data_IF_596189861189
#
_entry.id   IF_596189861189
#
_cell.length_a   1.000
_cell.length_b   1.000
_cell.length_c   1.000
_cell.angle_alpha   90.00
_cell.angle_beta   90.00
_cell.angle_gamma   90.00
#
_symmetry.space_group_name_H-M   'P 1'
#
loop_
_entity.id
_entity.type
_entity.pdbx_description
1 polymer ?
#
# COMPACT_ATOMS: atom_id res chain seq x y z
N UNK A 1 -38.34 0.12 -25.34
CA UNK A 1 -37.02 0.28 -25.83
C UNK A 1 -36.23 -0.85 -25.32
N UNK A 2 -35.99 -0.08 -23.46
CA UNK A 2 -35.01 -0.88 -23.03
C UNK A 2 -35.30 -2.37 -22.72
N UNK A 3 -36.46 -3.23 -23.10
CA UNK A 3 -36.72 -4.62 -22.65
C UNK A 3 -36.08 -5.11 -23.94
N UNK A 4 -36.07 -4.47 -25.47
CA UNK A 4 -35.20 -5.17 -26.79
C UNK A 4 -34.13 -5.12 -26.01
N UNK A 5 -33.40 -3.86 -25.79
CA UNK A 5 -31.75 -4.05 -25.74
C UNK A 5 -31.31 -4.97 -24.73
N UNK A 6 -32.23 -5.24 -23.36
CA UNK A 6 -32.15 -6.18 -22.53
C UNK A 6 -31.97 -7.71 -23.12
N UNK A 7 -32.55 -7.41 -23.72
CA UNK A 7 -32.68 -9.33 -24.42
C UNK A 7 -31.63 -8.91 -25.20
N UNK A 8 -31.29 -8.03 -25.99
CA UNK A 8 -30.04 -8.34 -27.33
C UNK A 8 -28.99 -8.45 -26.38
N UNK A 9 -28.95 -7.66 -25.14
CA UNK A 9 -27.23 -7.92 -24.68
C UNK A 9 -27.14 -9.15 -23.87
N UNK A 10 -28.49 -10.08 -23.37
CA UNK A 10 -28.40 -11.51 -22.83
C UNK A 10 -28.26 -12.22 -23.65
N UNK A 11 -28.40 -11.92 -25.42
CA UNK A 11 -27.90 -13.46 -25.97
C UNK A 11 -26.17 -12.41 -26.34
N UNK A 12 -26.02 -11.77 -26.56
CA UNK A 12 -24.79 -11.20 -26.88
C UNK A 12 -23.72 -12.12 -25.73
N UNK A 13 -24.18 -12.34 -23.98
CA UNK A 13 -23.38 -13.00 -23.54
C UNK A 13 -23.46 -14.46 -23.76
N UNK A 14 -24.02 -15.26 -23.68
CA UNK A 14 -24.39 -16.51 -24.30
C UNK A 14 -23.12 -16.59 -25.64
N UNK A 15 -22.49 -15.86 -26.06
CA UNK A 15 -21.37 -15.96 -26.98
C UNK A 15 -20.33 -15.83 -26.69
N UNK A 16 -19.14 -16.95 -26.38
CA UNK A 16 -18.40 -16.98 -25.20
C UNK A 16 -16.96 -15.58 -25.67
N UNK A 17 -17.21 -15.76 -27.00
CA UNK A 17 -16.06 -14.16 -26.98
C UNK A 17 -16.36 -13.17 -26.90
N UNK A 18 -17.62 -12.16 -26.63
CA UNK A 18 -18.27 -11.45 -25.90
C UNK A 18 -18.04 -11.38 -24.63
N UNK A 19 -18.75 -12.75 -24.20
CA UNK A 19 -18.53 -13.15 -22.55
C UNK A 19 -16.90 -12.77 -21.83
N UNK A 20 -16.19 -13.15 -22.56
CA UNK A 20 -14.47 -12.90 -22.29
C UNK A 20 -13.81 -11.57 -22.64
N UNK A 21 -14.39 -10.74 -23.80
CA UNK A 21 -13.97 -9.65 -23.91
C UNK A 21 -14.78 -8.37 -22.78
N UNK A 22 -15.78 -8.46 -22.40
CA UNK A 22 -16.49 -8.11 -21.51
C UNK A 22 -15.88 -7.96 -20.46
N UNK A 23 -15.27 -9.42 -20.05
CA UNK A 23 -14.63 -9.50 -18.79
C UNK A 23 -13.59 -9.05 -18.82
N UNK A 24 -13.00 -8.97 -19.61
CA UNK A 24 -11.80 -8.43 -19.61
C UNK A 24 -11.75 -6.53 -19.83
N UNK A 25 -12.30 -6.06 -20.15
CA UNK A 25 -12.58 -5.11 -20.44
C UNK A 25 -12.78 -4.37 -18.72
N UNK A 26 -14.07 -5.04 -18.63
CA UNK A 26 -14.34 -4.37 -17.16
C UNK A 26 -13.31 -4.80 -16.13
N UNK A 27 -12.56 -5.51 -16.48
CA UNK A 27 -10.77 -5.94 -15.18
C UNK A 27 -10.12 -5.21 -15.95
N UNK A 28 -10.08 -4.42 -17.08
CA UNK A 28 -8.83 -3.89 -17.25
C UNK A 28 -8.70 -2.42 -17.00
N UNK A 29 -10.38 -2.20 -16.55
CA UNK A 29 -10.43 -0.95 -15.69
C UNK A 29 -10.55 -0.60 -14.73
N UNK A 30 -10.28 -1.62 -13.99
CA UNK A 30 -10.11 -1.78 -11.84
C UNK A 30 -9.34 -0.64 -11.92
N UNK A 31 -7.93 -0.55 -12.50
CA UNK A 31 -7.09 0.16 -11.60
C UNK A 31 -7.39 1.44 -11.81
N UNK A 32 -8.49 2.42 -12.62
CA UNK A 32 -8.83 3.64 -12.82
C UNK A 32 -9.83 3.74 -11.17
N UNK A 33 -9.88 3.43 -10.17
CA UNK A 33 -10.37 3.07 -9.41
C UNK A 33 -9.50 3.18 -8.26
N UNK A 34 -8.05 3.07 -7.76
CA UNK A 34 -6.84 3.70 -7.29
C UNK A 34 -6.15 4.68 -7.84
N UNK A 35 -5.23 4.77 -6.81
CA UNK A 35 -4.39 5.70 -6.87
C UNK A 35 -3.92 5.55 -8.71
N UNK A 36 -3.18 6.62 -9.27
CA UNK A 36 -3.47 8.37 -9.24
C UNK A 36 -4.75 8.98 -9.57
N UNK A 37 -5.89 7.69 -9.93
CA UNK A 37 -7.11 8.09 -10.80
C UNK A 37 -8.22 8.36 -9.92
N UNK A 38 -8.37 7.57 -8.78
CA UNK A 38 -8.96 7.94 -7.82
C UNK A 38 -10.81 7.73 -7.93
N UNK A 39 -11.02 7.10 -9.29
CA UNK A 39 -12.69 6.96 -9.76
C UNK A 39 -13.11 5.54 -8.40
N UNK A 40 -12.94 5.73 -7.30
CA UNK A 40 -13.78 5.31 -6.20
C UNK A 40 -15.33 4.53 -6.18
N UNK A 41 -15.81 5.51 -7.18
CA UNK A 41 -17.25 4.85 -6.84
C UNK A 41 -17.04 3.77 -8.33
N UNK A 42 -15.82 4.00 -9.55
CA UNK A 42 -15.96 3.07 -10.31
C UNK A 42 -15.72 1.11 -9.52
N UNK A 43 -15.42 1.16 -8.38
CA UNK A 43 -15.19 -0.67 -8.06
C UNK A 43 -16.56 -0.72 -7.58
N UNK A 44 -17.16 -0.04 -6.59
CA UNK A 44 -18.71 -1.13 -6.61
C UNK A 44 -19.16 -1.68 -7.65
N UNK A 45 -19.01 -0.89 -8.67
CA UNK A 45 -19.80 -1.19 -10.06
C UNK A 45 -19.07 -2.31 -10.96
N UNK A 46 -17.85 -1.87 -11.07
CA UNK A 46 -16.80 -3.03 -11.75
C UNK A 46 -16.67 -4.52 -10.67
N UNK A 47 -16.92 -4.28 -9.81
CA UNK A 47 -17.02 -5.72 -8.66
C UNK A 47 -18.45 -6.45 -9.17
N UNK A 48 -19.70 -5.34 -8.61
CA UNK A 48 -20.79 -5.54 -9.09
C UNK A 48 -20.89 -6.28 -10.72
N UNK A 49 -20.72 -5.61 -11.32
CA UNK A 49 -20.23 -6.37 -12.72
C UNK A 49 -19.94 -7.90 -13.27
N UNK A 50 -18.84 -8.32 -12.33
CA UNK A 50 -18.69 -9.32 -12.40
C UNK A 50 -19.41 -10.24 -11.76
N UNK A 51 -19.67 -10.10 -10.47
CA UNK A 51 -20.62 -10.54 -9.55
C UNK A 51 -21.84 -10.95 -10.46
N UNK A 52 -22.55 -10.46 -11.65
CA UNK A 52 -23.61 -10.58 -12.34
C UNK A 52 -22.85 -11.31 -14.07
N UNK A 53 -21.93 -11.76 -14.21
CA UNK A 53 -21.54 -12.03 -14.90
C UNK A 53 -21.08 -13.32 -15.15
N UNK A 54 -20.42 -13.59 -13.09
CA UNK A 54 -20.87 -14.99 -12.70
C UNK A 54 -21.53 -15.76 -12.44
N UNK A 55 -22.75 -14.86 -11.82
CA UNK A 55 -24.71 -15.31 -11.89
C UNK A 55 -24.66 -15.99 -13.10
N UNK A 56 -24.10 -15.20 -14.73
CA UNK A 56 -25.09 -15.91 -15.92
C UNK A 56 -24.30 -16.89 -16.38
N UNK A 57 -23.19 -17.27 -15.89
CA UNK A 57 -22.32 -18.90 -16.65
C UNK A 57 -22.36 -19.61 -14.93
N UNK A 58 -22.99 -20.27 -14.47
CA UNK A 58 -22.87 -20.59 -12.73
C UNK A 58 -21.98 -21.94 -12.95
N UNK A 59 -21.36 -22.67 -14.00
CA UNK A 59 -20.76 -23.87 -14.13
C UNK A 59 -18.98 -22.92 -14.88
N UNK A 60 -18.65 -22.08 -15.14
CA UNK A 60 -17.91 -20.98 -15.13
C UNK A 60 -17.47 -20.06 -14.17
N UNK A 61 -18.51 -19.79 -13.26
CA UNK A 61 -18.13 -18.71 -12.43
C UNK A 61 -16.68 -18.58 -11.18
N UNK A 62 -16.13 -19.79 -11.06
CA UNK A 62 -14.67 -19.95 -10.53
C UNK A 62 -13.56 -19.27 -12.02
N UNK A 63 -13.81 -20.01 -13.17
CA UNK A 63 -12.85 -19.40 -14.13
C UNK A 63 -12.90 -18.02 -14.27
N UNK A 64 -14.50 -17.45 -14.51
CA UNK A 64 -14.73 -15.91 -14.72
C UNK A 64 -14.06 -14.76 -13.36
N UNK A 65 -14.13 -15.66 -12.19
CA UNK A 65 -13.35 -14.54 -11.27
C UNK A 65 -12.30 -14.64 -11.27
N UNK A 66 -11.33 -16.01 -11.51
CA UNK A 66 -9.84 -16.04 -11.67
C UNK A 66 -9.31 -15.35 -13.21
N UNK A 67 -9.85 -15.26 -14.07
CA UNK A 67 -9.87 -14.62 -15.66
C UNK A 67 -10.01 -12.82 -14.93
N UNK A 68 -11.17 -12.67 -15.00
CA UNK A 68 -11.21 -10.71 -14.28
C UNK A 68 -9.91 -11.32 -13.43
N UNK A 69 -9.92 -11.16 -12.47
CA UNK A 69 -8.98 -10.80 -11.79
C UNK A 69 -7.68 -10.88 -12.40
N UNK A 70 -7.25 -12.22 -12.91
CA UNK A 70 -5.96 -12.13 -13.63
C UNK A 70 -5.50 -10.73 -14.37
N UNK A 71 -6.88 -10.74 -15.11
CA UNK A 71 -6.25 -9.40 -15.95
C UNK A 71 -6.54 -7.72 -15.41
N UNK A 72 -7.34 -7.86 -14.13
CA UNK A 72 -7.14 -6.77 -13.08
C UNK A 72 -5.55 -6.50 -12.33
N UNK A 73 -5.45 -7.77 -12.11
CA UNK A 73 -4.26 -7.63 -11.13
C UNK A 73 -3.10 -7.66 -11.87
N UNK A 74 -2.74 -8.17 -13.19
CA UNK A 74 -1.94 -7.88 -14.36
C UNK A 74 -1.75 -6.29 -14.72
N UNK A 75 -2.90 -5.75 -15.06
CA UNK A 75 -3.24 -4.23 -15.54
C UNK A 75 -2.64 -3.18 -14.31
N UNK A 76 -2.87 -3.94 -13.13
CA UNK A 76 -2.74 -3.04 -12.02
C UNK A 76 -1.50 -3.13 -11.30
N UNK A 77 -0.58 -4.06 -11.47
CA UNK A 77 1.12 -4.73 -10.87
C UNK A 77 1.96 -4.41 -12.59
N UNK A 78 1.97 -3.99 -13.43
CA UNK A 78 2.35 -3.96 -14.83
C UNK A 78 3.50 -3.23 -13.98
N UNK A 79 3.77 -2.22 -13.55
CA UNK A 79 5.29 -1.86 -12.69
C UNK A 79 6.40 -2.66 -12.11
N UNK A 80 5.68 -4.16 -11.88
CA UNK A 80 6.68 -5.10 -11.73
C UNK A 80 7.35 -5.64 -13.10
N UNK A 81 6.83 -5.29 -13.86
CA UNK A 81 8.11 -5.70 -14.86
C UNK A 81 9.24 -4.45 -15.22
N UNK A 82 8.78 -3.51 -14.78
CA UNK A 82 9.75 -2.04 -14.49
C UNK A 82 10.80 -2.55 -13.76
N UNK A 83 10.67 -2.97 -12.37
CA UNK A 83 11.75 -3.54 -11.69
C UNK A 83 12.49 -4.62 -11.96
N UNK A 84 11.60 -5.56 -12.49
CA UNK A 84 12.66 -6.48 -12.99
C UNK A 84 13.35 -6.21 -14.69
N UNK A 85 13.00 -5.62 -15.27
CA UNK A 85 13.67 -5.35 -16.86
C UNK A 85 14.71 -4.25 -16.54
N UNK A 86 13.56 -2.73 -16.43
CA UNK A 86 14.07 -1.70 -16.41
C UNK A 86 15.35 -1.55 -14.96
N UNK A 87 14.86 -1.46 -14.18
CA UNK A 87 15.98 -1.35 -13.05
C UNK A 87 16.79 -2.82 -12.73
N UNK A 88 16.08 -3.67 -12.93
CA UNK A 88 17.17 -4.92 -12.69
C UNK A 88 17.79 -5.47 -13.82
N UNK A 89 17.94 -5.10 -15.12
CA UNK A 89 18.61 -5.77 -15.96
C UNK A 89 18.07 -7.05 -16.93
N UNK A 90 16.76 -7.47 -16.45
CA UNK A 90 16.22 -8.90 -16.54
C UNK A 90 15.87 -8.89 -18.23
N UNK A 91 16.05 -9.92 -18.88
CA UNK A 91 15.49 -9.78 -20.11
C UNK A 91 14.16 -10.09 -20.12
N UNK A 92 13.73 -9.76 -21.18
CA UNK A 92 11.61 -10.45 -21.60
C UNK A 92 11.58 -11.04 -21.48
N UNK A 93 12.42 -12.45 -22.22
CA UNK A 93 11.67 -13.65 -22.21
C UNK A 93 11.51 -14.03 -20.31
N UNK A 94 12.26 -13.47 -19.73
CA UNK A 94 12.32 -14.15 -18.27
C UNK A 94 11.22 -12.94 -17.37
N UNK A 95 11.56 -11.59 -17.59
CA UNK A 95 10.74 -10.89 -17.19
C UNK A 95 9.42 -10.51 -17.35
N UNK A 96 8.58 -10.89 -18.38
CA UNK A 96 7.48 -10.78 -18.69
C UNK A 96 6.55 -11.96 -18.43
N UNK A 97 6.87 -12.92 -18.35
CA UNK A 97 6.23 -14.21 -17.91
C UNK A 97 6.26 -14.27 -16.19
N UNK A 98 7.33 -13.84 -15.61
CA UNK A 98 7.55 -13.63 -14.42
C UNK A 98 6.53 -11.96 -13.72
N UNK A 99 6.61 -11.18 -14.51
CA UNK A 99 5.41 -10.40 -14.03
C UNK A 99 3.92 -11.13 -13.82
N UNK A 100 3.70 -11.66 -14.57
CA UNK A 100 2.38 -12.12 -15.16
C UNK A 100 2.46 -13.21 -13.96
N UNK A 101 3.33 -13.85 -13.61
CA UNK A 101 2.66 -14.66 -12.82
C UNK A 101 2.24 -14.67 -10.99
N UNK A 102 3.14 -13.44 -11.03
CA UNK A 102 2.57 -12.49 -9.35
C UNK A 102 1.07 -12.80 -9.59
N UNK A 103 0.53 -11.89 -10.80
CA UNK A 103 -0.72 -11.80 -10.72
C UNK A 103 -2.18 -12.87 -10.55
N UNK A 104 -1.38 -14.26 -11.56
CA UNK A 104 -2.03 -15.56 -11.48
C UNK A 104 -2.48 -15.94 -10.21
N UNK A 105 -0.59 -16.04 -9.38
CA UNK A 105 -1.11 -16.53 -8.11
C UNK A 105 -2.06 -15.92 -7.60
N UNK A 106 -2.32 -14.56 -7.09
CA UNK A 106 -3.20 -13.67 -6.29
C UNK A 106 -4.57 -13.94 -7.14
N UNK A 107 -4.47 -14.05 -8.14
CA UNK A 107 -5.73 -14.64 -8.90
C UNK A 107 -6.93 -15.60 -8.04
N UNK A 108 -5.99 -16.87 -7.65
CA UNK A 108 -6.14 -17.53 -6.77
C UNK A 108 -7.54 -17.41 -5.34
N UNK A 109 -6.85 -16.61 -4.81
CA UNK A 109 -7.88 -16.15 -4.10
C UNK A 109 -9.65 -15.38 -4.27
N UNK A 110 -9.62 -14.90 -5.19
CA UNK A 110 -10.73 -14.56 -5.61
C UNK A 110 -11.24 -15.93 -6.29
N UNK A 111 -10.86 -16.74 -7.30
CA UNK A 111 -10.99 -18.07 -7.38
C UNK A 111 -12.01 -18.44 -6.51
N UNK A 112 -11.09 -18.44 -5.69
CA UNK A 112 -11.61 -19.58 -4.47
C UNK A 112 -12.75 -19.22 -3.30
N UNK A 113 -12.72 -17.68 -3.04
CA UNK A 113 -13.97 -17.05 -2.43
C UNK A 113 -14.98 -17.23 -3.55
N UNK A 114 -14.93 -17.08 -4.89
CA UNK A 114 -16.31 -17.80 -5.74
C UNK A 114 -16.70 -18.78 -5.46
N UNK A 115 -15.21 -19.96 -5.73
CA UNK A 115 -15.28 -21.25 -5.79
C UNK A 115 -16.47 -21.86 -4.12
N UNK A 116 -16.32 -21.04 -2.91
CA UNK A 116 -16.91 -21.26 -1.80
C UNK A 116 -18.46 -20.74 -2.19
N UNK A 117 -18.28 -19.87 -2.35
CA UNK A 117 -19.80 -19.03 -2.70
C UNK A 117 -20.32 -19.63 -3.53
N UNK A 118 -20.06 -20.52 -4.79
CA UNK A 118 -20.31 -21.45 -5.25
C UNK A 118 -21.11 -22.24 -4.67
N UNK A 119 -20.71 -23.11 -3.70
CA UNK A 119 -21.40 -24.49 -3.00
C UNK A 119 -22.23 -23.96 -1.61
N UNK A 120 -22.43 -22.15 -1.75
CA UNK A 120 -23.36 -21.80 -0.40
C UNK A 120 -25.15 -21.90 -1.41
N UNK A 121 -25.67 -22.93 -0.45
CA UNK A 121 -27.11 -22.86 -0.53
C UNK A 121 -27.91 -21.54 -0.15
N UNK A 122 -28.88 -21.52 -0.14
CA UNK A 122 -30.12 -20.32 0.43
C UNK A 122 -30.73 -19.50 -0.59
N UNK A 123 -31.76 -18.30 0.20
CA UNK A 123 -31.85 -17.06 -0.80
C UNK A 123 -30.47 -16.64 -1.94
N UNK A 124 -31.18 -15.99 -2.95
CA UNK A 124 -30.03 -15.37 -3.58
C UNK A 124 -29.36 -13.91 -3.16
N UNK A 125 -30.45 -13.44 -2.26
CA UNK A 125 -30.15 -11.82 -1.22
C UNK A 125 -29.04 -13.03 -0.56
N UNK A 126 -29.52 -13.75 0.10
CA UNK A 126 -28.36 -14.67 1.09
C UNK A 126 -26.68 -14.28 0.76
N UNK A 127 -27.02 -15.07 -0.17
CA UNK A 127 -25.45 -15.61 -1.62
C UNK A 127 -24.94 -14.58 -1.39
N UNK A 128 -25.68 -13.29 -2.55
CA UNK A 128 -25.13 -12.27 -3.18
C UNK A 128 -24.54 -11.48 -1.86
N UNK A 129 -25.62 -11.05 -1.32
CA UNK A 129 -25.89 -9.81 -0.42
C UNK A 129 -25.10 -10.09 0.94
N UNK A 130 -24.35 -10.87 1.42
CA UNK A 130 -24.01 -11.71 2.66
C UNK A 130 -22.97 -12.55 2.60
N UNK A 131 -23.23 -13.86 2.08
CA UNK A 131 -21.93 -14.76 1.83
C UNK A 131 -20.61 -13.90 0.87
N UNK A 132 -21.20 -13.58 -0.37
CA UNK A 132 -19.83 -13.11 -0.85
C UNK A 132 -19.50 -12.39 -0.35
N UNK A 133 -19.79 -10.42 0.15
CA UNK A 133 -19.11 -10.15 0.68
C UNK A 133 -18.10 -10.40 2.08
N UNK A 134 -18.80 -11.26 2.86
CA UNK A 134 -17.89 -11.62 3.76
C UNK A 134 -16.67 -13.10 3.58
N UNK A 135 -16.90 -13.78 2.04
CA UNK A 135 -15.75 -14.59 1.63
C UNK A 135 -14.37 -13.87 0.82
N UNK A 136 -15.60 -13.01 0.24
CA UNK A 136 -14.08 -12.02 -0.60
C UNK A 136 -13.40 -11.34 0.45
N UNK A 137 -13.29 -10.63 2.06
CA UNK A 137 -12.46 -10.00 2.47
C UNK A 137 -12.07 -11.10 3.25
N UNK A 138 -12.41 -12.23 3.94
CA UNK A 138 -11.73 -13.18 4.15
C UNK A 138 -10.93 -14.06 3.30
N UNK A 139 -10.58 -13.58 1.96
CA UNK A 139 -10.04 -14.25 0.78
C UNK A 139 -8.29 -12.86 0.68
N UNK A 140 -9.24 -11.74 0.97
CA UNK A 140 -8.26 -10.59 0.96
C UNK A 140 -7.39 -10.67 1.83
N UNK A 141 -8.11 -10.78 3.18
CA UNK A 141 -7.08 -11.12 4.68
C UNK A 141 -6.49 -11.93 4.34
N UNK A 142 -6.87 -13.68 3.81
CA UNK A 142 -5.89 -14.58 3.42
C UNK A 142 -4.24 -14.18 3.12
N UNK A 143 -5.03 -13.57 1.70
CA UNK A 143 -3.66 -13.08 0.77
C UNK A 143 -2.80 -11.98 1.42
N UNK A 144 -2.90 -11.36 2.16
CA UNK A 144 -2.29 -10.02 2.75
C UNK A 144 -1.64 -11.75 4.19
N UNK A 145 -2.36 -12.57 5.13
CA UNK A 145 -2.12 -12.98 6.04
C UNK A 145 -1.39 -13.93 5.94
N UNK A 146 -2.02 -15.26 5.25
CA UNK A 146 -1.90 -16.48 5.13
C UNK A 146 -0.27 -17.72 5.34
N UNK A 147 -0.01 -16.44 4.05
CA UNK A 147 1.27 -16.93 3.94
C UNK A 147 2.58 -15.82 4.49
N UNK A 148 3.12 -16.58 5.76
CA UNK A 148 4.08 -15.74 6.41
C UNK A 148 5.45 -15.15 5.23
N UNK A 149 5.53 -13.94 5.57
CA UNK A 149 6.37 -13.51 4.27
C UNK A 149 6.05 -13.14 2.98
N UNK A 150 4.88 -13.96 2.53
CA UNK A 150 4.24 -13.77 1.17
C UNK A 150 3.12 -13.11 1.20
N UNK A 151 3.04 -12.43 2.15
CA UNK A 151 1.55 -11.79 2.17
C UNK A 151 1.62 -10.23 1.26
N UNK A 152 0.55 -9.97 0.85
CA UNK A 152 0.72 -9.08 0.05
C UNK A 152 -0.82 -8.40 -0.20
N UNK A 153 -0.67 -7.70 0.57
CA UNK A 153 -2.11 -6.34 0.76
C UNK A 153 -2.44 -5.32 -0.80
N UNK A 154 -1.18 -5.32 -1.52
CA UNK A 154 -1.51 -4.27 -2.42
C UNK A 154 -3.00 -4.91 -3.31
N UNK A 155 -3.33 -3.44 -3.90
CA UNK A 155 -4.96 -3.76 -4.96
C UNK A 155 -6.23 -4.73 -3.74
N UNK A 156 -6.16 -4.76 -2.82
CA UNK A 156 -7.55 -4.47 -1.84
C UNK A 156 -8.36 -4.43 -2.14
N UNK A 157 -9.53 -4.30 -2.32
CA UNK A 157 -10.80 -3.72 -2.67
C UNK A 157 -10.93 -2.67 -2.11
N UNK A 158 -10.74 -2.62 -0.88
CA UNK A 158 -10.87 -1.87 0.41
C UNK A 158 -10.11 -0.01 -0.45
N UNK A 159 -8.41 -0.17 -0.68
CA UNK A 159 -7.74 0.71 -0.83
C UNK A 159 -8.63 1.82 -2.29
N UNK A 160 -9.20 0.92 -2.97
CA UNK A 160 -10.50 1.89 -3.70
C UNK A 160 -10.92 2.72 -3.11
N UNK A 161 -11.79 2.58 -2.26
CA UNK A 161 -12.19 3.88 -1.53
C UNK A 161 -11.49 4.54 -0.35
N UNK A 162 -10.04 4.22 -0.39
CA UNK A 162 -9.31 5.40 0.33
C UNK A 162 -9.00 6.64 -1.08
N UNK A 163 -9.64 7.45 -0.93
CA UNK A 163 -10.01 8.18 -1.76
C UNK A 163 -10.48 9.71 -0.87
N UNK A 164 -10.49 10.95 -0.77
CA UNK A 164 -11.06 11.96 0.06
C UNK A 164 -12.74 12.39 -0.12
N UNK A 165 -13.65 12.11 -0.97
CA UNK A 165 -14.83 11.89 -1.52
C UNK A 165 -15.26 10.47 -1.02
N UNK A 166 -14.74 9.58 -0.47
CA UNK A 166 -15.61 8.74 -0.72
C UNK A 166 -15.91 8.05 0.42
N UNK A 167 -17.71 7.66 0.61
CA UNK A 167 -17.83 7.94 1.98
C UNK A 167 -17.24 6.26 2.71
N UNK A 168 -16.97 5.47 1.85
CA UNK A 168 -16.57 4.11 2.79
C UNK A 168 -15.42 4.25 3.17
N UNK A 169 -14.69 5.01 2.62
CA UNK A 169 -13.12 5.16 3.69
C UNK A 169 -13.44 5.09 5.10
N UNK A 170 -14.82 5.79 5.45
CA UNK A 170 -15.18 6.23 7.04
C UNK A 170 -14.88 4.78 7.94
N UNK A 171 -14.85 3.45 7.35
CA UNK A 171 -14.67 2.30 7.83
C UNK A 171 -13.18 2.22 7.94
N UNK A 172 -12.56 2.66 7.51
CA UNK A 172 -11.45 2.35 8.18
C UNK A 172 -11.06 1.99 9.45
N UNK A 173 -11.30 3.38 10.24
CA UNK A 173 -11.08 3.21 12.13
C UNK A 173 -11.46 2.33 12.56
N UNK A 174 -12.70 1.70 12.18
CA UNK A 174 -13.69 0.92 13.11
C UNK A 174 -12.39 -0.53 12.91
N UNK A 175 -12.10 -1.24 11.43
CA UNK A 175 -11.05 -2.66 11.46
C UNK A 175 -10.61 -2.72 10.17
N UNK A 176 -9.70 -1.25 9.95
CA UNK A 176 -9.08 -1.23 8.74
C UNK A 176 -9.49 -1.32 7.54
N UNK A 177 -8.55 -1.13 6.54
CA UNK A 177 -8.63 -1.72 5.30
C UNK A 177 -9.55 -2.87 4.93
N UNK A 178 -9.60 -3.54 5.71
CA UNK A 178 -10.95 -4.90 5.82
C UNK A 178 -12.11 -4.83 5.74
N UNK A 179 -12.57 -3.66 6.66
CA UNK A 179 -13.79 -3.40 6.73
C UNK A 179 -14.51 -2.37 5.58
N UNK A 180 -13.29 -1.63 4.85
CA UNK A 180 -13.62 -1.31 3.44
C UNK A 180 -13.67 -1.82 2.51
N UNK A 181 -12.53 -2.89 2.57
CA UNK A 181 -13.12 -4.40 2.11
C UNK A 181 -14.57 -4.64 1.99
N UNK A 182 -14.78 -5.35 3.04
CA UNK A 182 -16.48 -5.68 2.74
C UNK A 182 -17.12 -4.77 2.65
N UNK A 183 -17.65 -3.28 3.12
CA UNK A 183 -18.38 -2.38 2.75
C UNK A 183 -18.79 -1.97 1.22
N UNK A 184 -17.15 -2.54 0.73
CA UNK A 184 -17.30 -2.09 -0.78
C UNK A 184 -17.69 -2.99 -1.54
N UNK A 185 -17.65 -4.82 -0.74
CA UNK A 185 -18.07 -6.03 -1.70
C UNK A 185 -19.46 -5.52 -1.48
N UNK A 186 -20.11 -5.52 -0.26
CA UNK A 186 -21.68 -5.77 0.05
C UNK A 186 -22.26 -4.50 -0.55
N UNK A 187 -21.51 -3.25 -0.42
CA UNK A 187 -22.01 -1.92 -1.28
C UNK A 187 -22.58 -2.20 -3.03
N UNK A 188 -21.31 -3.26 -4.08
CA UNK A 188 -21.28 -3.64 -4.83
C UNK A 188 -22.38 -5.44 -4.88
N UNK A 189 -22.42 -5.56 -3.99
CA UNK A 189 -24.03 -6.80 -4.18
C UNK A 189 -25.07 -6.65 -3.87
N UNK A 190 -25.12 -5.46 -3.02
CA UNK A 190 -26.72 -4.91 -2.74
C UNK A 190 -26.85 -4.06 -3.64
N UNK A 191 -25.90 -3.14 -4.78
CA UNK A 191 -26.44 -2.37 -6.19
C UNK A 191 -27.04 -3.67 -7.17
N UNK A 192 -26.11 -4.76 -7.28
CA UNK A 192 -26.57 -5.92 -8.34
C UNK A 192 -27.91 -6.43 -7.68
N UNK A 193 -28.27 -6.54 -5.99
CA UNK A 193 -29.87 -6.61 -6.09
C UNK A 193 -30.96 -6.06 -6.24
N UNK A 194 -29.88 -4.82 -5.98
CA UNK A 194 -31.13 -3.87 -6.09
C UNK A 194 -31.55 -3.62 -7.84
N UNK A 195 -30.86 -3.82 -8.53
CA UNK A 195 -31.21 -3.91 -9.84
C UNK A 195 -31.85 -4.89 -10.39
N UNK A 196 -31.57 -5.88 -10.28
CA UNK A 196 -31.86 -6.86 -10.73
C UNK A 196 -32.99 -7.87 -9.69
N UNK A 197 -33.89 -6.86 -8.68
CA UNK A 197 -35.04 -7.44 -8.28
C UNK A 197 -36.21 -7.40 -8.67
N UNK A 198 -37.01 -8.58 -9.02
CA UNK A 198 -38.55 -8.06 -9.16
C UNK A 198 -39.49 -7.90 -8.08
N UNK A 199 -40.26 -6.51 -8.21
CA UNK A 199 -40.69 -6.37 -6.72
C UNK A 199 -40.61 -5.38 -5.89
N UNK A 200 -41.44 -4.19 -5.85
CA UNK A 200 -41.25 -2.64 -4.67
C UNK A 200 -40.66 -3.21 -3.77
N UNK A 201 -41.25 -3.96 -2.88
CA UNK A 201 -40.64 -4.11 -1.30
C UNK A 201 -39.01 -4.70 -1.20
N UNK A 202 -38.70 -5.96 -1.68
CA UNK A 202 -37.52 -6.18 -2.44
C UNK A 202 -36.27 -5.45 -2.78
N UNK A 203 -37.09 -4.69 -3.82
CA UNK A 203 -36.37 -3.43 -4.15
C UNK A 203 -35.83 -2.34 -2.85
N UNK A 204 -37.21 -1.93 -2.63
CA UNK A 204 -36.92 -1.18 -1.50
C UNK A 204 -36.26 -1.57 -0.67
N UNK A 205 -36.14 -2.61 0.04
CA UNK A 205 -35.10 -3.26 1.49
C UNK A 205 -33.58 -3.15 0.41
N UNK A 206 -33.52 -3.59 -0.82
CA UNK A 206 -32.22 -3.10 -0.80
C UNK A 206 -31.58 -2.22 -1.06
N UNK A 207 -32.39 -0.94 -1.79
CA UNK A 207 -32.31 0.44 -1.77
C UNK A 207 -32.22 1.18 -0.24
N UNK A 208 -32.65 0.80 1.01
CA UNK A 208 -32.62 0.78 2.48
C UNK A 208 -31.37 -0.02 2.72
N UNK A 209 -30.41 -0.92 2.51
CA UNK A 209 -29.61 -1.29 2.72
C UNK A 209 -28.19 -0.78 2.01
N UNK A 210 -28.33 -0.14 0.90
CA UNK A 210 -27.06 0.57 -0.07
C UNK A 210 -27.44 2.22 0.86
N UNK A 211 -28.21 2.78 0.99
CA UNK A 211 -28.48 3.86 1.56
C UNK A 211 -27.76 4.20 3.43
N UNK A 212 -28.11 2.48 3.94
CA UNK A 212 -26.97 2.22 5.27
C UNK A 212 -26.04 2.50 5.26
N UNK A 213 -25.31 1.18 4.43
CA UNK A 213 -23.55 1.19 3.71
C UNK A 213 -23.49 2.61 3.46
N UNK A 214 -23.73 3.16 2.78
CA UNK A 214 -23.38 4.85 2.06
C UNK A 214 -23.54 5.62 3.15
N UNK A 215 -24.69 5.76 3.88
CA UNK A 215 -24.90 6.11 5.20
C UNK A 215 -23.88 6.55 6.54
N UNK A 216 -24.00 4.97 6.42
CA UNK A 216 -22.70 4.37 7.98
C UNK A 216 -21.71 5.63 7.21
N UNK A 217 -20.91 4.81 6.50
CA UNK A 217 -19.95 5.28 5.98
C UNK A 217 -19.37 6.70 5.96
N UNK A 218 -20.30 7.74 5.19
CA UNK A 218 -20.67 8.85 5.33
C UNK A 218 -20.21 9.54 7.04
N UNK A 219 -21.65 9.06 8.05
CA UNK A 219 -21.54 9.30 9.62
C UNK A 219 -20.36 8.88 9.95
N UNK A 220 -19.40 7.79 9.86
CA UNK A 220 -18.01 7.80 10.27
C UNK A 220 -17.38 8.49 9.93
N UNK A 221 -17.00 9.15 8.65
CA UNK A 221 -16.10 10.18 8.17
C UNK A 221 -16.03 11.38 9.17
N UNK A 222 -16.83 11.64 9.72
CA UNK A 222 -17.83 12.80 10.39
C UNK A 222 -17.03 12.78 11.99
N UNK A 223 -16.43 11.50 12.44
CA UNK A 223 -16.10 11.04 13.57
C UNK A 223 -14.74 11.05 13.70
N UNK A 224 -14.28 11.70 15.13
CA UNK A 224 -13.26 11.80 15.48
C UNK A 224 -12.86 10.51 16.63
N UNK A 225 -11.51 9.72 16.14
CA UNK A 225 -11.37 8.57 16.67
C UNK A 225 -10.35 8.60 18.33
N UNK A 226 -9.57 9.87 17.67
CA UNK A 226 -8.73 10.29 18.64
C UNK A 226 -8.48 11.89 18.58
N UNK A 227 -7.87 12.23 19.53
CA UNK A 227 -7.97 13.51 19.98
C UNK A 227 -6.48 14.11 19.59
N UNK A 228 -6.86 15.89 19.26
CA UNK A 228 -5.22 16.23 19.52
C UNK A 228 -5.32 16.65 20.29
N UNK A 229 -3.53 16.48 20.54
CA UNK A 229 -2.71 16.86 21.38
C UNK A 229 -2.43 18.19 21.62
N UNK A 230 -2.56 19.22 20.63
CA UNK A 230 -2.82 20.56 20.86
C UNK A 230 -1.16 21.49 20.69
N UNK A 231 -0.43 20.77 20.49
CA UNK A 231 1.17 21.34 20.30
C UNK A 231 1.53 20.99 18.39
N UNK A 232 1.01 22.32 17.63
CA UNK A 232 2.07 21.75 16.69
C UNK A 232 3.36 21.32 16.54
N UNK A 233 3.43 20.67 15.60
CA UNK A 233 4.98 20.19 15.43
C UNK A 233 5.17 20.56 13.85
N UNK A 234 6.16 21.20 13.55
CA UNK A 234 6.94 21.25 12.04
C UNK A 234 7.46 19.76 11.83
N UNK A 235 7.15 19.33 10.61
CA UNK A 235 7.53 18.34 10.22
C UNK A 235 8.29 18.53 8.57
N UNK A 236 9.55 17.60 8.46
CA UNK A 236 9.84 18.05 6.68
C UNK A 236 10.46 16.42 6.55
N UNK A 237 9.85 15.99 5.18
CA UNK A 237 9.87 14.97 4.71
C UNK A 237 11.10 15.17 3.57
N UNK A 238 12.15 14.60 3.45
CA UNK A 238 13.26 14.88 2.44
C UNK A 238 13.16 13.42 1.35
N UNK A 239 13.52 14.14 -0.03
CA UNK A 239 13.53 13.70 -0.95
C UNK A 239 14.88 13.77 -1.93
N UNK A 240 15.37 12.49 -2.05
CA UNK A 240 16.61 12.91 -2.56
C UNK A 240 16.72 12.77 -4.12
N UNK A 241 15.47 12.18 -4.88
CA UNK A 241 15.80 11.48 -5.97
C UNK A 241 16.60 10.82 -6.52
N UNK A 242 17.27 9.53 -5.69
CA UNK A 242 18.53 8.65 -6.55
C UNK A 242 18.34 7.97 -7.47
N UNK A 243 18.58 7.73 -8.50
CA UNK A 243 18.26 6.32 -9.26
C UNK A 243 18.68 5.29 -8.52
N UNK A 244 17.67 4.01 -8.39
CA UNK A 244 18.06 3.01 -7.65
C UNK A 244 19.47 2.51 -7.87
N UNK A 245 20.14 2.33 -9.52
CA UNK A 245 20.83 1.79 -9.96
C UNK A 245 22.08 2.64 -9.63
N UNK A 246 22.29 3.55 -9.38
CA UNK A 246 23.29 4.57 -8.67
C UNK A 246 23.61 4.54 -6.92
N UNK A 247 22.46 4.03 -6.03
CA UNK A 247 22.82 4.04 -5.00
C UNK A 247 23.42 3.34 -4.19
N UNK A 248 23.96 2.08 -4.84
CA UNK A 248 24.66 1.49 -4.00
C UNK A 248 26.45 1.19 -4.74
N UNK A 249 26.44 2.17 -5.71
CA UNK A 249 28.10 2.85 -5.87
C UNK A 249 28.71 3.38 -5.02
N UNK A 250 29.77 2.71 -4.46
CA UNK A 250 30.60 3.68 -3.66
C UNK A 250 31.26 5.04 -4.35
N UNK A 251 31.16 5.11 -5.45
CA UNK A 251 31.81 6.51 -6.27
C UNK A 251 30.94 7.62 -5.99
N UNK A 252 29.34 7.16 -5.90
CA UNK A 252 28.74 7.71 -5.25
C UNK A 252 27.67 8.55 -3.59
N UNK A 253 28.51 7.33 -2.65
CA UNK A 253 28.24 7.72 -1.47
C UNK A 253 28.68 9.20 -1.06
N UNK A 254 29.99 10.04 -0.94
CA UNK A 254 29.89 11.03 -0.71
C UNK A 254 28.79 12.03 -1.62
N UNK A 255 29.22 12.12 -2.94
CA UNK A 255 27.72 13.09 -3.84
C UNK A 255 26.51 13.35 -2.84
N UNK A 256 26.10 11.71 -2.65
CA UNK A 256 24.70 11.23 -1.57
C UNK A 256 24.52 11.76 -0.56
N UNK A 257 25.54 11.69 0.23
CA UNK A 257 25.55 12.42 1.89
C UNK A 257 25.62 13.96 1.25
N UNK A 258 26.58 14.30 0.83
CA UNK A 258 26.46 15.86 0.02
C UNK A 258 25.05 16.52 -0.30
N UNK A 259 24.19 15.97 -1.31
CA UNK A 259 22.48 16.12 -1.37
C UNK A 259 22.20 16.26 0.11
N UNK A 260 22.14 14.87 0.45
CA UNK A 260 20.88 15.23 1.70
C UNK A 260 21.83 16.22 2.68
N UNK A 261 22.85 15.89 3.10
CA UNK A 261 23.42 17.31 4.21
C UNK A 261 22.79 18.69 3.86
N UNK A 262 22.90 18.98 2.12
CA UNK A 262 22.22 20.27 1.83
C UNK A 262 21.18 20.64 2.47
N UNK A 263 20.50 19.35 2.14
CA UNK A 263 18.60 19.23 1.85
C UNK A 263 18.53 19.54 3.48
N UNK A 264 19.62 18.40 4.36
CA UNK A 264 19.12 19.02 6.34
C UNK A 264 19.29 20.22 6.39
N UNK A 265 20.09 20.66 5.91
CA UNK A 265 20.48 22.57 6.25
C UNK A 265 19.55 23.51 5.71
N UNK A 266 18.87 22.91 4.91
CA UNK A 266 17.46 24.01 4.44
C UNK A 266 16.22 24.05 5.51
N UNK A 267 16.40 22.86 6.34
CA UNK A 267 15.21 22.63 6.73
C UNK A 267 15.19 23.28 8.56
N UNK A 268 14.23 23.93 8.63
CA UNK A 268 14.11 24.25 10.75
C UNK A 268 13.05 23.60 10.80
N UNK A 269 12.29 22.58 10.51
CA UNK A 269 11.41 21.48 10.83
C UNK A 269 12.31 20.80 12.20
N UNK A 270 10.97 20.69 12.87
CA UNK A 270 11.72 19.85 14.56
C UNK A 270 11.53 18.40 14.23
N UNK A 271 10.78 17.79 13.32
CA UNK A 271 11.32 16.32 13.06
C UNK A 271 12.03 16.17 11.24
N UNK A 272 12.75 15.95 11.00
CA UNK A 272 12.96 15.47 9.97
C UNK A 272 13.61 14.44 9.39
N UNK A 273 12.68 13.41 8.49
CA UNK A 273 12.72 12.55 8.16
C UNK A 273 13.49 12.13 6.87
N UNK A 274 14.61 11.55 6.71
CA UNK A 274 14.90 11.15 5.42
C UNK A 274 14.56 9.51 5.31
N UNK A 275 14.93 9.09 3.48
CA UNK A 275 13.89 7.98 3.32
C UNK A 275 14.85 6.47 3.36
N UNK A 276 14.35 5.49 2.83
CA UNK A 276 14.84 4.52 3.21
C UNK A 276 16.31 4.13 2.35
N UNK A 277 17.16 3.65 3.15
CA UNK A 277 18.64 3.56 2.67
C UNK A 277 18.95 5.16 2.09
N UNK A 278 18.83 6.23 2.89
CA UNK A 278 19.26 7.73 2.45
C UNK A 278 20.50 7.40 2.96
N UNK A 279 21.16 6.63 3.34
CA UNK A 279 22.26 6.56 3.47
C UNK A 279 22.90 5.15 3.20
N UNK A 280 23.61 4.88 2.29
CA UNK A 280 23.95 4.05 1.40
C UNK A 280 24.68 2.59 1.53
N UNK A 281 25.77 3.36 2.95
CA UNK A 281 26.41 1.85 3.20
C UNK A 281 25.81 1.95 5.00
N UNK A 282 26.53 0.51 5.24
CA UNK A 282 25.96 0.11 6.67
C UNK A 282 26.26 1.02 7.76
N UNK A 283 25.55 1.20 8.58
CA UNK A 283 25.63 2.41 9.64
C UNK A 283 27.18 2.38 10.53
N UNK A 284 27.26 0.73 10.70
CA UNK A 284 28.72 0.71 11.30
C UNK A 284 30.30 0.69 10.45
N UNK A 285 29.57 0.79 9.01
CA UNK A 285 30.78 1.20 8.31
C UNK A 285 30.83 2.73 7.51
N UNK A 286 29.67 3.54 8.22
CA UNK A 286 29.91 5.20 8.28
C UNK A 286 30.96 6.04 8.84
N UNK A 287 31.93 6.42 8.45
CA UNK A 287 32.72 7.51 9.10
C UNK A 287 31.92 8.15 9.92
N UNK A 288 32.52 8.35 11.49
CA UNK A 288 31.29 9.09 12.93
C UNK A 288 31.77 10.29 12.40
N UNK A 289 32.48 11.14 11.81
CA UNK A 289 32.85 12.46 11.57
C UNK A 289 31.09 12.94 10.58
N UNK A 290 30.89 11.83 9.42
CA UNK A 290 29.48 12.11 8.70
C UNK A 290 28.00 12.16 9.65
N UNK A 291 28.53 11.24 10.34
CA UNK A 291 26.84 11.06 11.28
C UNK A 291 27.19 12.10 12.29
N UNK A 292 28.17 12.79 12.68
CA UNK A 292 28.54 13.74 13.93
C UNK A 292 28.27 15.46 12.98
N UNK A 293 28.14 15.35 11.54
CA UNK A 293 28.34 16.30 10.34
C UNK A 293 26.70 16.37 10.57
N UNK A 294 25.95 15.95 9.92
CA UNK A 294 24.40 15.69 9.65
C UNK A 294 23.46 16.00 11.33
N UNK A 295 24.05 15.39 12.81
CA UNK A 295 23.33 15.36 13.78
C UNK A 295 23.91 17.27 13.87
N UNK A 296 24.85 17.94 14.06
CA UNK A 296 25.22 19.03 14.46
C UNK A 296 24.08 19.72 13.24
N UNK A 297 24.19 19.40 11.92
CA UNK A 297 23.42 20.38 11.38
C UNK A 297 21.91 20.59 11.77
N UNK A 298 21.18 19.64 11.72
CA UNK A 298 19.84 19.08 12.40
C UNK A 298 20.10 20.05 14.06
N UNK A 299 20.85 19.87 15.05
CA UNK A 299 20.73 20.70 15.99
C UNK A 299 20.99 22.11 15.87
N UNK A 300 21.44 22.68 14.90
CA UNK A 300 21.76 23.44 14.48
C UNK A 300 20.53 24.71 14.18
N UNK A 301 19.44 24.15 13.47
CA UNK A 301 18.30 24.43 12.94
C UNK A 301 17.37 23.91 14.02
N UNK A 302 17.58 23.33 15.01
CA UNK A 302 16.40 22.86 16.24
C UNK A 302 15.83 21.46 15.91
N UNK A 303 16.32 20.85 14.67
CA UNK A 303 16.01 19.60 14.49
C UNK A 303 16.25 18.40 15.01
N UNK A 304 15.31 17.23 15.02
CA UNK A 304 15.79 15.66 15.15
C UNK A 304 15.93 14.84 14.01
N UNK A 305 16.63 14.02 13.66
CA UNK A 305 16.95 13.53 12.27
C UNK A 305 16.54 12.18 12.21
N UNK A 306 15.53 11.54 11.70
CA UNK A 306 15.58 10.05 11.66
C UNK A 306 16.04 10.01 10.29
N UNK A 307 16.92 9.17 9.86
CA UNK A 307 17.59 8.31 8.84
C UNK A 307 17.48 7.01 8.21
N UNK A 308 16.62 6.94 7.00
CA UNK A 308 16.72 5.27 6.44
C UNK A 308 18.45 4.80 6.28
N UNK A 309 18.53 3.51 7.19
CA UNK A 309 20.28 3.48 6.79
C UNK A 309 19.82 1.92 6.97
N UNK A 310 21.20 0.69 6.01
CA UNK A 310 21.28 -0.61 6.53
C UNK A 310 21.82 -0.76 7.71
N UNK A 311 21.86 -1.63 8.17
CA UNK A 311 23.04 -1.59 9.49
C UNK A 311 23.03 -3.56 10.33
N UNK A 312 24.17 -3.49 10.53
CA UNK A 312 24.50 -5.00 11.48
C UNK A 312 23.79 -5.38 12.35
N UNK A 313 23.66 -6.45 12.68
CA UNK A 313 22.52 -6.93 13.80
C UNK A 313 23.87 -6.73 14.88
N UNK A 314 23.14 -6.81 15.83
CA UNK A 314 24.22 -6.57 17.66
C UNK A 314 25.53 -7.88 17.08
N UNK A 315 25.27 -9.16 16.80
CA UNK A 315 26.19 -10.15 16.32
C UNK A 315 26.74 -9.85 15.23
N UNK A 316 26.65 -8.98 14.51
CA UNK A 316 27.45 -8.65 13.40
C UNK A 316 27.47 -10.08 12.34
N UNK A 317 26.42 -10.56 12.44
CA UNK A 317 26.21 -11.85 11.79
C UNK A 317 25.12 -11.37 10.48
N UNK A 318 24.52 -11.03 10.73
CA UNK A 318 23.06 -10.27 9.68
C UNK A 318 22.94 -8.76 9.46
N UNK A 319 21.97 -8.50 8.68
CA UNK A 319 21.83 -7.16 8.72
C UNK A 319 20.16 -6.77 8.72
N UNK A 320 19.99 -5.65 8.75
CA UNK A 320 18.82 -4.84 8.89
C UNK A 320 18.44 -3.65 7.73
N UNK A 321 17.33 -3.65 7.08
CA UNK A 321 16.83 -2.21 7.04
C UNK A 321 16.37 -1.22 8.00
N UNK A 322 16.89 -0.09 8.45
CA UNK A 322 16.50 0.38 9.30
C UNK A 322 16.47 1.84 8.95
N UNK A 323 15.35 2.51 10.08
CA UNK A 323 15.59 3.99 10.67
C UNK A 323 16.45 3.90 11.62
N UNK A 324 17.21 4.87 11.61
CA UNK A 324 18.03 5.50 13.11
C UNK A 324 18.04 6.62 13.22
N UNK A 325 17.59 6.99 14.63
CA UNK A 325 17.85 8.36 14.64
C UNK A 325 19.25 9.05 15.55
N UNK A 326 19.61 10.09 14.90
CA UNK A 326 20.71 10.71 14.84
C UNK A 326 20.92 11.46 16.41
N UNK A 327 21.97 11.22 17.36
CA UNK A 327 21.66 11.72 18.47
C UNK A 327 21.83 13.43 18.52
N UNK A 328 21.21 13.69 19.13
CA UNK A 328 20.95 15.54 19.52
C UNK A 328 22.26 15.75 20.51
N UNK A 329 23.43 16.13 20.61
CA UNK A 329 23.96 16.13 21.94
C UNK A 329 23.53 16.64 22.89
N UNK A 330 22.23 17.48 23.05
CA UNK A 330 21.64 18.24 24.12
C UNK A 330 20.39 17.54 24.62
N UNK A 331 19.84 16.59 23.82
CA UNK A 331 18.42 15.78 23.66
C UNK A 331 18.21 14.90 23.87
N UNK A 332 19.22 14.33 22.97
CA UNK A 332 18.87 12.90 22.87
C UNK A 332 20.21 12.10 22.96
N UNK A 333 20.23 11.49 24.08
CA UNK A 333 21.99 11.16 24.27
C UNK A 333 22.42 9.41 23.66
N UNK A 334 20.23 8.90 22.99
CA UNK A 334 21.46 7.57 22.48
C UNK A 334 20.30 7.51 21.40
N UNK A 335 21.27 6.98 20.19
CA UNK A 335 20.54 6.39 18.97
C UNK A 335 19.19 5.54 19.50
N UNK A 336 18.43 5.52 18.81
CA UNK A 336 17.42 4.82 18.59
C UNK A 336 16.74 4.25 17.18
N UNK A 337 16.55 3.08 16.85
CA UNK A 337 16.50 2.21 15.94
C UNK A 337 14.73 1.80 15.97
N UNK A 338 14.49 1.95 14.28
CA UNK A 338 12.93 0.83 13.72
C UNK A 338 14.06 -0.18 13.17
N UNK A 339 13.64 -0.95 12.72
CA UNK A 339 14.24 -2.31 12.12
C UNK A 339 12.74 -2.95 11.22
N UNK A 340 13.00 -2.66 10.14
CA UNK A 340 11.99 -3.23 9.06
C UNK A 340 11.45 -5.01 9.17
N UNK A 341 9.77 -4.91 9.78
CA UNK A 341 9.91 -6.61 9.90
C UNK A 341 9.35 -7.12 8.36
N UNK A 342 8.04 -6.76 7.94
CA UNK A 342 7.89 -6.95 6.25
C UNK A 342 8.68 -6.65 5.47
N UNK A 343 9.57 -7.83 5.00
CA UNK A 343 10.63 -7.71 3.81
C UNK A 343 9.80 -7.80 2.90
N UNK A 344 10.28 -7.58 1.97
CA UNK A 344 10.27 -7.68 0.30
C UNK A 344 10.27 -9.30 -0.31
N UNK A 345 9.48 -9.87 -0.85
CA UNK A 345 9.80 -11.44 -1.28
C UNK A 345 10.85 -10.76 -2.40
N UNK A 346 11.95 -11.27 -2.28
CA UNK A 346 12.61 -11.71 -4.09
C UNK A 346 13.79 -10.02 -3.89
N UNK A 347 13.34 -9.15 -3.01
CA UNK A 347 13.87 -7.66 -3.01
C UNK A 347 14.90 -8.36 -2.41
N UNK A 348 14.54 -8.17 -0.62
CA UNK A 348 14.81 -7.99 0.39
C UNK A 348 15.71 -9.16 1.53
N UNK A 349 14.52 -10.50 0.58
CA UNK A 349 14.96 -11.88 1.59
C UNK A 349 14.78 -12.84 -0.04
N UNK A 350 15.21 -14.26 0.16
CA UNK A 350 14.82 -15.00 -0.76
C UNK A 350 13.98 -16.18 -0.57
N UNK A 351 12.93 -16.20 -0.80
CA UNK A 351 11.58 -16.79 -0.47
C UNK A 351 12.17 -18.30 -1.14
N UNK A 352 11.79 -19.36 -0.49
CA UNK A 352 12.11 -20.74 -0.94
C UNK A 352 13.43 -21.01 -1.70
N UNK A 353 14.74 -20.57 -1.09
CA UNK A 353 16.13 -20.94 -1.44
C UNK A 353 16.27 -21.64 -2.26
N UNK A 354 16.14 -22.98 -2.42
CA UNK A 354 16.11 -24.29 -2.93
C UNK A 354 15.65 -23.72 -4.52
N UNK A 355 14.50 -23.13 -4.75
CA UNK A 355 14.01 -23.28 -5.88
C UNK A 355 14.08 -21.53 -6.93
N UNK A 356 14.36 -20.70 -5.72
CA UNK A 356 14.63 -19.17 -6.53
C UNK A 356 15.99 -19.37 -6.79
N UNK A 357 17.09 -19.82 -6.01
CA UNK A 357 18.45 -19.46 -6.30
C UNK A 357 18.79 -19.59 -7.81
N UNK A 358 18.51 -19.83 -8.67
CA UNK A 358 18.93 -19.79 -10.21
C UNK A 358 18.67 -18.77 -10.64
N UNK A 359 17.37 -17.79 -10.52
CA UNK A 359 16.77 -16.77 -10.35
C UNK A 359 17.68 -15.27 -9.77
N UNK A 360 18.09 -15.67 -8.50
CA UNK A 360 18.81 -14.44 -8.13
C UNK A 360 20.32 -14.88 -8.65
N UNK A 361 20.78 -15.59 -9.29
CA UNK A 361 22.15 -15.97 -9.72
C UNK A 361 22.34 -14.67 -11.37
N UNK A 362 20.69 -14.57 -11.85
CA UNK A 362 20.35 -13.90 -13.29
C UNK A 362 20.21 -12.49 -12.96
N UNK A 363 19.81 -11.87 -11.47
CA UNK A 363 19.07 -10.89 -11.31
C UNK A 363 19.97 -9.95 -10.61
N UNK A 364 21.50 -10.25 -10.39
CA UNK A 364 22.31 -9.85 -9.74
C UNK A 364 21.39 -8.49 -8.41
N UNK A 365 20.60 -8.99 -7.63
CA UNK A 365 20.10 -7.81 -6.72
C UNK A 365 21.39 -7.77 -5.43
N UNK A 366 21.64 -6.63 -5.17
CA UNK A 366 22.03 -6.46 -3.84
C UNK A 366 21.60 -6.60 -2.77
N UNK A 367 21.97 -7.08 -1.27
CA UNK A 367 21.52 -7.19 -0.76
C UNK A 367 19.73 -7.70 -0.36
N UNK A 368 20.08 -9.12 -0.78
CA UNK A 368 18.71 -9.73 -0.84
C UNK A 368 18.86 -10.61 0.63
N UNK A 369 19.41 -10.48 1.39
CA UNK A 369 19.51 -11.40 2.89
C UNK A 369 19.12 -10.73 3.61
N UNK A 370 18.34 -9.38 4.25
CA UNK A 370 18.44 -8.78 5.01
C UNK A 370 17.29 -9.54 6.58
N UNK A 371 17.68 -9.45 7.56
CA UNK A 371 16.77 -10.13 8.81
C UNK A 371 15.52 -9.64 8.90
N UNK A 372 14.57 -10.08 9.29
CA UNK A 372 13.33 -9.26 10.16
C UNK A 372 13.86 -8.35 11.78
N UNK A 373 13.01 -7.21 11.67
CA UNK A 373 13.21 -6.44 12.85
C UNK A 373 12.19 -6.51 14.11
N UNK A 374 11.66 -7.83 13.90
CA UNK A 374 10.51 -8.30 14.91
C UNK A 374 9.34 -7.17 14.65
N UNK A 375 8.02 -7.76 15.33
CA UNK A 375 6.87 -6.80 15.38
C UNK A 375 6.83 -5.96 16.98
N UNK A 376 5.94 -5.36 16.67
CA UNK A 376 5.72 -4.21 18.30
C UNK A 376 6.74 -3.32 18.51
N UNK A 377 7.80 -3.06 17.65
CA UNK A 377 8.74 -1.81 17.98
C UNK A 377 8.14 -0.61 18.84
N UNK A 378 8.45 -0.55 19.47
CA UNK A 378 8.47 1.06 20.14
C UNK A 378 8.78 2.10 19.29
N UNK A 379 7.69 3.28 19.28
CA UNK A 379 8.10 4.39 18.69
C UNK A 379 9.22 4.74 19.02
N UNK A 380 9.64 5.82 18.01
CA UNK A 380 11.04 6.70 18.15
C UNK A 380 10.41 7.80 19.21
N UNK A 381 11.64 8.40 20.08
CA UNK A 381 11.28 9.75 20.56
C UNK A 381 11.89 10.81 19.61
N UNK A 382 10.88 11.66 19.20
CA UNK A 382 11.87 12.95 18.29
C UNK A 382 11.38 14.48 18.53
N UNK A 383 12.00 15.22 18.85
CA UNK A 383 10.99 16.47 19.74
C UNK A 383 9.79 16.85 20.40
N UNK A 384 10.04 15.33 21.46
CA UNK A 384 9.54 15.69 22.62
C UNK A 384 7.81 14.83 21.69
N UNK A 385 7.78 13.96 20.65
CA UNK A 385 6.37 13.32 20.05
C UNK A 385 7.29 11.83 20.26
N UNK A 386 6.30 10.89 19.73
CA UNK A 386 6.83 9.37 19.67
C UNK A 386 6.22 9.37 18.15
N UNK A 387 7.07 9.00 17.45
CA UNK A 387 6.70 8.54 15.93
C UNK A 387 6.64 7.43 15.93
N UNK A 388 5.93 6.50 15.25
CA UNK A 388 5.62 4.95 14.86
C UNK A 388 6.07 5.01 13.29
N UNK A 389 7.46 4.42 13.17
CA UNK A 389 7.93 4.33 11.72
C UNK A 389 7.36 2.71 11.01
N UNK A 390 7.50 2.99 9.83
CA UNK A 390 7.16 1.93 9.32
C UNK A 390 7.98 2.10 7.58
N UNK A 391 8.54 1.04 7.47
CA UNK A 391 9.47 1.37 6.05
C UNK A 391 9.20 0.28 4.40
N UNK A 392 8.80 1.52 3.48
CA UNK A 392 8.48 1.21 2.59
C UNK A 392 6.86 -0.05 2.32
N UNK A 393 7.24 -0.79 1.80
CA UNK A 393 6.47 -2.49 1.86
C UNK A 393 5.49 -2.51 3.07
N UNK A 394 5.57 -1.73 4.14
CA UNK A 394 4.98 -2.59 5.28
C UNK A 394 4.04 -1.14 5.87
N UNK A 395 3.70 -0.33 4.22
CA UNK A 395 2.42 0.38 4.26
C UNK A 395 1.19 -0.85 3.73
N UNK A 396 2.00 -1.66 3.45
CA UNK A 396 0.52 -2.78 3.11
C UNK A 396 -0.13 -3.61 4.54
N UNK A 397 0.28 -3.54 5.54
CA UNK A 397 0.05 -4.46 6.48
C UNK A 397 -0.33 -3.17 7.64
N UNK A 398 -1.52 -3.22 8.05
CA UNK A 398 -2.10 -1.81 8.76
C UNK A 398 -2.43 -2.47 10.39
N UNK A 399 -2.05 -4.20 10.62
CA UNK A 399 -2.11 -4.47 11.87
C UNK A 399 -0.42 -4.18 12.27
N UNK A 400 0.48 -4.56 11.61
CA UNK A 400 1.83 -4.22 12.30
C UNK A 400 1.58 -2.66 13.22
N UNK A 401 0.62 -1.88 13.04
CA UNK A 401 1.11 -0.36 12.71
C UNK A 401 0.21 0.05 14.55
N UNK A 402 -0.45 -0.80 15.17
CA UNK A 402 -1.79 -0.90 15.60
C UNK A 402 -1.36 -1.05 17.56
N UNK A 403 -0.11 -1.56 17.67
CA UNK A 403 0.34 -1.67 18.72
C UNK A 403 1.33 -0.23 18.84
N UNK A 404 2.37 -0.14 18.01
CA UNK A 404 3.27 1.25 18.23
C UNK A 404 2.32 2.43 17.73
N UNK A 405 1.51 2.82 17.13
CA UNK A 405 -0.02 3.53 16.99
C UNK A 405 -0.52 3.84 17.87
N UNK A 406 -0.79 3.20 19.31
CA UNK A 406 -1.57 3.45 20.10
C UNK A 406 -0.22 4.27 21.36
N UNK A 407 0.92 3.55 21.03
CA UNK A 407 1.86 4.98 21.85
C UNK A 407 2.53 5.78 21.68
N UNK A 408 2.26 6.56 19.97
CA UNK A 408 2.82 7.88 19.04
C UNK A 408 1.22 8.51 18.88
N UNK A 409 2.07 9.59 18.88
CA UNK A 409 1.59 10.88 18.28
C UNK A 409 1.18 11.20 17.03
N UNK A 410 2.68 10.82 16.14
CA UNK A 410 2.62 10.75 14.64
C UNK A 410 3.40 9.23 14.16
N UNK A 411 2.49 9.55 13.22
CA UNK A 411 3.31 8.07 12.03
C UNK A 411 4.61 8.76 11.14
N UNK A 412 5.57 7.95 10.42
CA UNK A 412 6.42 7.84 9.82
C UNK A 412 6.54 6.88 8.69
N UNK A 413 6.73 6.90 7.18
CA UNK A 413 6.86 5.95 6.17
C UNK A 413 8.07 6.31 5.56
N UNK A 414 9.53 5.59 5.77
CA UNK A 414 10.29 6.30 5.09
C UNK A 414 10.08 5.10 3.80
N UNK A 415 10.33 5.15 2.80
CA UNK A 415 10.55 4.75 1.60
C UNK A 415 11.63 5.01 0.62
N UNK A 416 11.78 3.87 -0.66
CA UNK A 416 12.75 4.01 -2.08
C UNK A 416 11.72 3.37 -2.69
N UNK A 417 10.96 4.39 -3.82
CA UNK A 417 10.33 3.55 -5.03
C UNK A 417 10.93 3.58 -6.84
N UNK A 418 12.24 3.91 -6.31
CA UNK A 418 13.01 4.21 -7.35
C UNK A 418 13.47 2.81 -8.46
N UNK A 419 12.94 1.71 -7.43
CA UNK A 419 12.53 0.77 -8.07
C UNK A 419 11.66 0.26 -9.27
N UNK A 420 10.61 1.06 -9.29
CA UNK A 420 9.61 1.40 -10.23
C UNK A 420 9.13 2.42 -11.10
N UNK A 421 10.35 3.49 -10.97
CA UNK A 421 10.37 4.53 -11.93
C UNK A 421 9.19 5.32 -11.56
N UNK A 422 8.72 6.07 -12.76
CA UNK A 422 7.65 6.58 -12.11
C UNK A 422 6.37 6.11 -12.99
N UNK A 423 6.10 5.06 -12.09
CA UNK A 423 4.98 4.49 -12.38
C UNK A 423 3.94 4.81 -11.53
N UNK A 424 2.63 3.88 -11.80
CA UNK A 424 1.66 3.74 -10.80
C UNK A 424 1.57 2.89 -9.20
N UNK A 425 3.05 2.55 -9.27
CA UNK A 425 3.41 1.79 -7.81
C UNK A 425 3.30 2.66 -7.02
N UNK A 426 4.56 4.06 -6.74
CA UNK A 426 4.68 5.08 -5.78
C UNK A 426 3.29 5.78 -5.48
N UNK A 427 1.94 6.27 -6.43
CA UNK A 427 0.72 6.41 -6.42
C UNK A 427 -0.60 5.18 -5.19
N UNK A 428 0.36 4.30 -5.77
CA UNK A 428 -0.77 3.09 -4.91
C UNK A 428 0.12 3.18 -3.70
N UNK A 429 1.15 3.26 -3.40
CA UNK A 429 1.77 3.39 -1.99
C UNK A 429 1.84 4.53 -1.23
N UNK A 430 1.44 5.51 -1.57
CA UNK A 430 0.61 6.61 -1.09
C UNK A 430 -0.46 6.58 -0.61
N UNK A 431 -1.25 5.47 -1.23
CA UNK A 431 -2.67 4.94 -0.85
C UNK A 431 -2.92 4.54 -0.03
N UNK A 432 -1.85 3.73 0.11
CA UNK A 432 -1.51 2.59 1.43
C UNK A 432 -1.28 3.58 2.44
N UNK A 433 -0.05 4.50 2.52
CA UNK A 433 0.17 5.88 3.65
C UNK A 433 -1.22 6.32 3.92
N UNK A 434 -2.39 6.66 3.51
CA UNK A 434 -3.74 7.52 3.31
C UNK A 434 -4.42 6.51 4.13
N UNK A 435 -4.30 5.57 3.98
CA UNK A 435 -4.85 4.41 4.58
C UNK A 435 -4.66 4.23 6.09
N UNK A 436 -3.08 4.03 6.67
CA UNK A 436 -2.64 4.16 7.90
C UNK A 436 -3.20 5.13 8.64
N UNK A 437 -2.98 6.51 7.94
CA UNK A 437 -3.03 7.38 8.38
C UNK A 437 -4.81 7.85 9.00
N UNK A 438 -5.45 7.17 8.18
CA UNK A 438 -7.12 7.11 8.48
C UNK A 438 -7.14 6.13 9.19
N UNK A 439 -6.56 5.17 9.33
CA UNK A 439 -6.56 3.67 10.26
C UNK A 439 -6.58 4.67 11.76
N UNK A 440 -4.97 4.55 11.85
CA UNK A 440 -4.86 4.87 12.83
C UNK A 440 -5.22 6.50 13.90
N UNK A 441 -5.88 7.42 12.90
CA UNK A 441 -6.20 8.76 13.01
C UNK A 441 -5.16 9.46 13.54
N UNK A 442 -4.16 9.36 12.23
CA UNK A 442 -2.46 10.12 12.92
C UNK A 442 -2.42 10.75 11.89
N UNK A 443 -1.24 11.99 11.69
CA UNK A 443 -0.66 12.12 10.77
C UNK A 443 0.67 11.32 10.42
N UNK A 444 0.77 11.14 8.68
CA UNK A 444 1.77 10.26 8.46
C UNK A 444 2.64 11.39 7.63
N UNK A 445 3.99 11.74 8.23
CA UNK A 445 4.81 11.53 7.42
C UNK A 445 5.70 11.17 6.45
N UNK A 446 5.58 11.21 5.19
CA UNK A 446 6.09 10.07 4.19
C UNK A 446 7.34 10.62 3.23
N UNK A 447 8.53 9.90 4.06
CA UNK A 447 9.51 10.48 2.72
C UNK A 447 10.32 9.22 1.79
N UNK A 448 10.36 10.02 0.46
CA UNK A 448 10.64 8.81 -0.52
C UNK A 448 11.89 9.41 -0.77
N UNK A 449 12.54 8.05 -1.44
CA UNK A 449 13.77 8.64 -2.19
C UNK A 449 13.47 9.20 -3.30
N UNK A 450 12.90 8.45 -4.74
CA UNK A 450 11.99 8.38 -5.13
C UNK A 450 10.64 8.02 -5.43
N UNK A 451 9.48 9.18 -5.33
CA UNK A 451 8.13 8.64 -5.44
C UNK A 451 7.42 9.71 -4.31
N UNK A 452 6.16 9.41 -4.28
CA UNK A 452 5.10 10.36 -3.71
C UNK A 452 5.49 10.89 -2.41
N UNK A 453 6.53 11.92 -2.15
CA UNK A 453 6.84 12.01 -0.78
C UNK A 453 5.99 13.10 -0.45
N UNK A 454 5.09 13.03 0.93
CA UNK A 454 4.01 13.63 1.02
C UNK A 454 3.59 13.81 2.52
N UNK A 455 2.90 14.57 2.93
CA UNK A 455 2.04 14.67 4.06
C UNK A 455 0.66 14.24 4.37
N UNK A 456 0.22 13.39 4.92
CA UNK A 456 -1.36 12.85 4.93
C UNK A 456 -2.10 13.23 6.43
N UNK A 457 -3.11 13.93 6.29
CA UNK A 457 -3.91 14.20 7.56
C UNK A 457 -4.40 12.78 8.40
N UNK A 458 -4.94 12.76 9.49
CA UNK A 458 -5.64 11.64 10.28
C UNK A 458 -6.69 11.21 9.67
N UNK A 459 -7.44 11.76 8.32
CA UNK A 459 -8.33 11.76 7.62
C UNK A 459 -8.27 11.09 6.43
N UNK A 460 -6.95 10.72 6.53
CA UNK A 460 -5.96 10.42 5.36
C UNK A 460 -6.29 11.07 3.78
N UNK A 461 -6.20 12.48 4.16
CA UNK A 461 -6.52 13.38 2.98
C UNK A 461 -4.63 13.70 2.58
N UNK A 462 -4.34 13.77 1.77
CA UNK A 462 -2.96 14.43 1.09
C UNK A 462 -2.88 16.10 1.75
N UNK A 463 -2.20 16.10 3.12
CA UNK A 463 -2.09 17.86 3.07
C UNK A 463 -1.41 18.50 2.78
N UNK A 464 0.04 17.89 1.88
CA UNK A 464 1.33 18.66 0.82
C UNK A 464 1.76 17.54 0.27
N UNK A 465 2.28 17.38 -1.09
CA UNK A 465 3.15 16.71 -1.77
C UNK A 465 3.95 17.29 -2.72
N UNK A 466 4.95 16.82 -2.41
CA UNK A 466 6.48 17.06 -3.41
C UNK A 466 6.41 16.95 -4.55
N UNK A 467 6.80 17.05 -5.70
CA UNK A 467 7.68 16.39 -7.34
C UNK A 467 7.91 15.29 -7.01
N UNK A 468 7.60 14.89 -7.96
CA UNK A 468 8.15 13.15 -7.70
C UNK A 468 9.72 13.11 -8.21
N UNK A 469 9.96 13.81 -9.06
CA UNK A 469 11.69 14.09 -9.94
C UNK A 469 12.35 14.51 -9.52
N UNK A 470 11.94 15.47 -8.69
CA UNK A 470 13.12 16.43 -7.67
C UNK A 470 13.13 16.49 -6.61
N UNK A 471 15.00 16.59 -6.17
CA UNK A 471 15.62 16.68 -4.66
C UNK A 471 15.20 17.87 -4.02
N UNK A 472 14.47 17.63 -2.76
CA UNK A 472 13.68 18.44 -1.88
C UNK A 472 13.94 17.94 -0.97
N UNK A 473 12.79 19.37 -0.10
CA UNK A 473 12.34 19.35 1.62
C UNK A 473 11.01 19.36 1.43
N UNK A 474 9.85 18.69 1.56
CA UNK A 474 8.27 18.91 2.01
C UNK A 474 8.46 19.51 3.70
N UNK A 475 8.12 20.38 3.73
CA UNK A 475 7.93 21.04 4.85
C UNK A 475 6.63 21.20 5.22
N UNK A 476 5.81 20.78 6.84
CA UNK A 476 4.56 21.13 6.90
C UNK A 476 4.51 21.28 8.11
N UNK A 477 3.53 21.62 8.87
CA UNK A 477 3.08 21.99 10.81
C UNK A 477 1.65 20.91 10.56
N UNK A 478 1.94 20.09 11.23
CA UNK A 478 1.16 19.11 11.97
C UNK A 478 0.47 19.26 13.43
#
# INVERSE_FOLDING_TARGET
>A
MFSRLHARLERLWHIPFFYALALALIAAATPLAFAPYYHFWLMPLLFGALIRLAELKPKHMVLSAYLFWLVAYSSQFWWIHTAMHDVSGLDNVFAVPLTFLMPAVLALYPALAFALWRRFGGSRTLRVGVVLPMLWTLAEFAREQLVPGFGFGWGALGYSQIAEYSPLAGFAPIAGIHAVTWATAALAAWLVLLVDTEGWKERAKAACIVALIVGAGCFLRTQEFTQNTGRPVSVAAVQGNIEQQLKFDESRYLPTYQLYYDLVKQTHAQIVVLPETAFPQFLQNIEPEILTQFAQAAERNGSELAVGVPAFTEDGRNYLNAVVTLPNTQKQPAQQMYAKNHLVPFGEYKPLPVITKPLYQLMNMPLADFQRGGANQAPLNMAGEKVAFNICYEDGFGDDLIAPAKQSTLLANSSNMAWFADSNAMWQQLQQSQARALEMGRYMIRATNRGATAIVSPQGNIVSIAPSDVAGVLESTV
#
